data_IF_702896289715
#
_entry.id   IF_702896289715
#
_cell.length_a   1.000
_cell.length_b   1.000
_cell.length_c   1.000
_cell.angle_alpha   90.00
_cell.angle_beta   90.00
_cell.angle_gamma   90.00
#
_symmetry.space_group_name_H-M   'P 1'
#
loop_
_entity.id
_entity.type
_entity.pdbx_description
1 polymer ?
#
# COMPACT_ATOMS: atom_id res chain seq x y z
N UNK A 1 40.88 12.44 -10.66
CA UNK A 1 40.35 13.57 -9.39
C UNK A 1 38.54 13.45 -10.10
N UNK A 2 38.24 13.13 -9.17
CA UNK A 2 36.41 12.78 -9.78
C UNK A 2 36.15 14.21 -9.98
N UNK A 3 35.18 14.82 -10.92
CA UNK A 3 34.78 16.47 -11.59
C UNK A 3 33.19 16.54 -10.55
N UNK A 4 32.71 17.81 -10.71
CA UNK A 4 31.54 18.06 -9.37
C UNK A 4 30.52 17.33 -10.36
N UNK A 5 30.05 17.16 -9.19
CA UNK A 5 28.39 16.35 -9.57
C UNK A 5 27.29 17.29 -9.44
N UNK A 6 26.60 16.71 -10.33
CA UNK A 6 25.08 17.43 -10.43
C UNK A 6 24.15 17.71 -8.98
N UNK A 7 22.94 18.26 -8.88
CA UNK A 7 22.79 18.13 -7.48
C UNK A 7 21.21 17.06 -7.76
N UNK A 8 21.13 16.44 -6.95
CA UNK A 8 19.99 15.66 -6.36
C UNK A 8 19.40 15.52 -5.28
N UNK A 9 18.50 14.42 -5.62
CA UNK A 9 16.86 14.88 -4.79
C UNK A 9 17.42 14.11 -3.36
N UNK A 10 18.57 13.01 -3.44
CA UNK A 10 19.35 12.29 -2.58
C UNK A 10 20.64 12.48 -2.25
N UNK A 11 20.63 12.53 -0.91
CA UNK A 11 22.52 12.82 -0.67
C UNK A 11 22.74 11.25 0.14
N UNK A 12 24.01 11.43 1.11
CA UNK A 12 24.57 10.45 1.47
C UNK A 12 24.41 10.54 3.26
N UNK A 13 24.90 9.09 3.85
CA UNK A 13 24.38 9.50 5.10
C UNK A 13 25.08 10.85 6.21
N UNK A 14 24.58 11.34 6.79
CA UNK A 14 25.28 13.33 7.08
C UNK A 14 24.58 14.03 6.32
N UNK A 15 23.82 13.88 4.95
CA UNK A 15 23.25 15.04 4.02
C UNK A 15 22.54 14.39 3.06
N UNK A 16 21.37 13.58 3.88
CA UNK A 16 20.26 12.84 3.37
C UNK A 16 19.52 14.02 2.19
N UNK A 17 19.53 15.20 2.43
CA UNK A 17 18.61 16.21 2.01
C UNK A 17 17.27 16.25 2.35
N UNK A 18 17.31 15.72 3.54
CA UNK A 18 15.59 15.59 4.13
C UNK A 18 15.47 17.36 5.05
N UNK A 19 14.46 17.70 5.27
CA UNK A 19 14.09 18.98 6.14
C UNK A 19 14.84 18.73 7.38
N UNK A 20 15.74 19.67 8.28
CA UNK A 20 15.77 19.43 9.73
C UNK A 20 15.00 18.51 10.62
N UNK A 21 15.19 17.63 11.31
CA UNK A 21 14.51 17.34 12.33
C UNK A 21 14.82 17.63 13.67
N UNK A 22 13.98 18.24 13.84
CA UNK A 22 14.62 18.43 15.98
C UNK A 22 13.53 18.04 17.00
N UNK A 23 13.80 17.30 18.29
CA UNK A 23 12.84 17.29 18.96
C UNK A 23 12.20 15.32 18.58
N UNK A 24 12.53 14.84 17.68
CA UNK A 24 12.62 13.34 17.53
C UNK A 24 13.17 12.52 18.05
N UNK A 25 12.71 11.65 19.05
CA UNK A 25 13.41 10.74 20.04
C UNK A 25 13.15 9.54 19.74
N UNK A 26 14.05 8.21 18.68
CA UNK A 26 14.00 7.05 18.70
C UNK A 26 14.13 6.37 19.79
N UNK A 27 14.06 5.25 20.21
CA UNK A 27 14.16 3.83 21.41
C UNK A 27 13.93 2.50 20.17
N UNK A 28 15.12 2.00 20.63
CA UNK A 28 15.34 0.50 19.84
C UNK A 28 15.93 -0.21 21.11
N UNK A 29 15.33 -1.81 21.00
CA UNK A 29 15.83 -2.58 21.59
C UNK A 29 16.77 -3.58 20.84
N UNK A 30 18.13 -3.93 21.47
CA UNK A 30 18.85 -4.68 20.84
C UNK A 30 18.22 -6.16 20.18
N UNK A 31 18.48 -6.31 18.87
CA UNK A 31 17.78 -7.81 18.33
C UNK A 31 17.67 -8.87 19.18
N UNK A 32 19.63 -8.75 19.82
CA UNK A 32 19.53 -9.94 21.12
C UNK A 32 19.27 -10.50 22.11
N UNK A 33 18.23 -8.99 22.45
CA UNK A 33 17.53 -9.04 23.71
C UNK A 33 15.93 -9.30 23.32
N UNK A 34 15.41 -9.28 22.07
CA UNK A 34 14.08 -9.68 21.95
C UNK A 34 14.38 -11.29 21.56
N UNK A 35 12.75 -11.90 21.62
CA UNK A 35 12.72 -13.12 21.26
C UNK A 35 12.22 -13.04 19.58
N UNK A 36 13.47 -13.65 18.89
CA UNK A 36 12.78 -13.92 17.10
C UNK A 36 11.72 -14.32 17.26
N UNK A 37 10.46 -13.65 16.00
CA UNK A 37 9.63 -14.00 15.40
C UNK A 37 8.55 -14.54 16.95
N UNK A 38 8.53 -13.90 17.46
CA UNK A 38 7.60 -14.27 18.81
C UNK A 38 6.29 -13.67 18.06
N UNK A 39 5.36 -14.23 18.54
CA UNK A 39 3.69 -14.33 17.85
C UNK A 39 3.53 -13.59 16.54
N UNK A 40 4.95 -13.81 15.48
CA UNK A 40 4.70 -13.75 14.42
C UNK A 40 3.60 -14.61 13.72
N UNK A 41 2.90 -15.27 13.70
CA UNK A 41 2.01 -16.44 13.19
C UNK A 41 0.64 -15.74 13.69
N UNK A 42 0.45 -15.63 15.23
CA UNK A 42 -1.20 -14.56 15.46
C UNK A 42 -0.52 -13.36 14.61
N UNK A 43 0.10 -12.34 14.73
CA UNK A 43 0.14 -11.42 14.12
C UNK A 43 0.22 -11.21 12.95
N UNK A 44 0.95 -11.70 12.16
CA UNK A 44 1.24 -12.01 10.57
C UNK A 44 -0.27 -12.16 9.80
N UNK A 45 -0.80 -13.38 10.45
CA UNK A 45 -2.11 -13.89 9.59
C UNK A 45 -3.42 -12.60 10.02
N UNK A 46 -3.85 -11.71 11.12
CA UNK A 46 -4.78 -10.89 11.48
C UNK A 46 -3.94 -9.85 10.56
N UNK A 47 -2.93 -9.10 10.87
CA UNK A 47 -2.80 -7.83 10.05
C UNK A 47 -2.40 -8.17 8.54
N UNK A 48 -1.89 -9.53 7.86
CA UNK A 48 -2.47 -9.96 6.40
C UNK A 48 -3.73 -9.65 6.31
N UNK A 49 -4.62 -10.40 6.46
CA UNK A 49 -6.04 -10.29 6.01
C UNK A 49 -6.60 -9.04 6.39
N UNK A 50 -6.23 -8.15 6.98
CA UNK A 50 -6.42 -6.47 7.20
C UNK A 50 -6.25 -5.76 6.32
N UNK A 51 -5.07 -5.79 5.99
CA UNK A 51 -4.42 -5.17 4.79
C UNK A 51 -4.88 -5.92 3.51
N UNK A 52 -4.90 -7.12 2.92
CA UNK A 52 -5.28 -7.63 2.21
C UNK A 52 -6.93 -7.36 1.79
N UNK A 53 -7.99 -7.31 2.57
CA UNK A 53 -9.05 -6.75 2.43
C UNK A 53 -8.91 -5.52 1.55
N UNK A 54 -8.52 -4.46 2.16
CA UNK A 54 -8.49 -2.97 1.44
C UNK A 54 -7.73 -3.21 0.11
N UNK A 55 -7.29 -4.06 -0.60
CA UNK A 55 -6.62 -4.02 -2.02
C UNK A 55 -7.57 -4.85 -2.76
N UNK A 56 -8.83 -4.90 -2.23
CA UNK A 56 -9.85 -5.89 -2.74
C UNK A 56 -10.44 -5.38 -4.32
N UNK A 57 -10.03 -4.20 -4.28
CA UNK A 57 -10.84 -3.18 -5.57
C UNK A 57 -10.42 -3.75 -7.36
N UNK A 58 -9.91 -4.87 -7.45
CA UNK A 58 -10.06 -5.43 -8.24
C UNK A 58 -11.59 -6.39 -8.44
N UNK A 59 -11.98 -6.78 -7.46
CA UNK A 59 -13.11 -7.52 -7.73
C UNK A 59 -14.16 -6.86 -7.52
N UNK A 60 -14.52 -5.50 -6.70
CA UNK A 60 -15.80 -4.84 -6.63
C UNK A 60 -15.08 -3.96 -8.29
N UNK A 61 -14.13 -3.94 -8.75
CA UNK A 61 -13.45 -3.30 -10.20
C UNK A 61 -14.47 -4.17 -11.28
N UNK A 62 -14.23 -5.32 -11.49
CA UNK A 62 -14.39 -6.64 -12.58
C UNK A 62 -15.76 -6.62 -12.33
N UNK A 63 -16.99 -6.68 -11.22
CA UNK A 63 -18.26 -6.48 -10.59
C UNK A 63 -18.73 -5.41 -11.65
N UNK A 64 -18.16 -4.04 -11.03
CA UNK A 64 -19.04 -2.86 -11.86
C UNK A 64 -19.01 -3.14 -13.46
N UNK A 65 -17.23 -2.97 -13.95
CA UNK A 65 -17.01 -3.55 -15.59
C UNK A 65 -18.48 -4.56 -15.86
N UNK A 66 -18.16 -6.12 -15.26
CA UNK A 66 -19.69 -6.42 -15.93
C UNK A 66 -20.96 -6.68 -16.18
N UNK A 67 -21.58 -6.15 -15.40
CA UNK A 67 -22.91 -5.43 -14.80
C UNK A 67 -22.92 -4.12 -15.99
N UNK A 68 -21.89 -3.12 -15.82
CA UNK A 68 -22.55 -2.08 -17.14
C UNK A 68 -21.86 -3.05 -18.44
N UNK A 69 -21.82 -3.80 -18.88
CA UNK A 69 -21.36 -4.01 -20.05
C UNK A 69 -22.97 -5.32 -20.43
N UNK A 70 -22.99 -5.97 -19.26
CA UNK A 70 -24.38 -6.63 -19.41
C UNK A 70 -25.50 -5.78 -19.49
N UNK A 71 -25.88 -4.46 -18.85
CA UNK A 71 -26.95 -3.46 -18.78
C UNK A 71 -27.09 -3.23 -20.68
N UNK A 72 -26.24 -2.72 -21.56
CA UNK A 72 -25.86 -2.44 -22.69
C UNK A 72 -25.90 -3.52 -23.70
N UNK A 73 -26.81 -4.90 -23.07
CA UNK A 73 -26.73 -6.01 -24.57
C UNK A 73 -28.10 -5.88 -24.76
N UNK A 74 -28.97 -6.73 -25.23
CA UNK A 74 -30.08 -6.77 -25.76
C UNK A 74 -30.87 -7.56 -24.71
N UNK A 75 -29.93 -8.42 -24.27
CA UNK A 75 -30.47 -9.15 -23.06
C UNK A 75 -31.29 -8.18 -21.85
N UNK A 76 -29.63 -7.40 -21.49
CA UNK A 76 -29.79 -6.48 -20.19
C UNK A 76 -30.70 -5.32 -20.26
N UNK A 77 -31.63 -5.48 -21.72
CA UNK A 77 -32.37 -4.26 -22.17
C UNK A 77 -33.77 -3.81 -20.42
N UNK A 78 -34.04 -4.61 -20.83
CA UNK A 78 -35.40 -4.45 -19.40
C UNK A 78 -35.09 -3.99 -18.21
N UNK A 79 -33.90 -4.37 -17.74
CA UNK A 79 -33.32 -4.29 -16.70
C UNK A 79 -32.52 -2.47 -16.47
N UNK A 80 -31.92 -2.48 -17.73
CA UNK A 80 -31.62 -1.31 -17.88
C UNK A 80 -32.50 -0.27 -17.69
N UNK A 81 -33.30 -0.39 -18.05
CA UNK A 81 -34.80 0.29 -18.63
C UNK A 81 -35.64 0.46 -17.13
N UNK A 82 -35.07 -0.52 -15.90
CA UNK A 82 -36.11 0.04 -14.57
C UNK A 82 -34.73 0.20 -13.85
N UNK A 83 -33.61 0.69 -13.83
CA UNK A 83 -33.07 1.28 -13.04
C UNK A 83 -32.24 2.31 -13.61
N UNK A 84 -32.59 3.07 -14.56
CA UNK A 84 -32.38 4.13 -15.57
C UNK A 84 -33.13 4.97 -14.60
#
# INVERSE_FOLDING_TARGET
MGGPSAKTYMGWWGHLGSPKQKGITQYAVSPYAQKPLAHSFHNAFYNSFRRFKSAMYWYWWKNAEEYNAYLYTKAGKEELDRVS
#
